data_IF_133395918439
#
_entry.id   IF_133395918439
#
_cell.length_a   1.000
_cell.length_b   1.000
_cell.length_c   1.000
_cell.angle_alpha   90.00
_cell.angle_beta   90.00
_cell.angle_gamma   90.00
#
_symmetry.space_group_name_H-M   'P 1'
#
loop_
_entity.id
_entity.type
_entity.pdbx_description
1 polymer ?
#
# COMPACT_ATOMS: atom_id res chain seq x y z
N UNK A 1 18.87 -6.66 -17.71
CA UNK A 1 17.58 -6.71 -18.94
C UNK A 1 17.24 -5.31 -18.64
N UNK A 2 17.23 -4.27 -19.85
CA UNK A 2 16.92 -3.16 -19.48
C UNK A 2 15.09 -2.97 -18.71
N UNK A 3 15.33 -2.32 -17.69
CA UNK A 3 14.06 -1.83 -17.09
C UNK A 3 13.22 -0.98 -17.59
N UNK A 4 12.30 -1.85 -18.13
CA UNK A 4 11.04 -0.71 -18.92
C UNK A 4 10.13 -0.34 -18.05
N UNK A 5 9.92 1.38 -18.00
CA UNK A 5 8.77 1.87 -16.52
C UNK A 5 7.56 1.61 -17.44
N UNK A 6 7.01 0.94 -16.50
CA UNK A 6 5.55 1.27 -16.08
C UNK A 6 4.25 1.79 -17.13
N UNK A 7 3.61 1.78 -17.80
CA UNK A 7 2.55 2.78 -18.24
C UNK A 7 1.81 2.90 -17.02
N UNK A 8 1.57 4.63 -16.47
CA UNK A 8 0.42 4.74 -16.00
C UNK A 8 -0.67 4.21 -15.86
N UNK A 9 -1.75 3.98 -16.70
CA UNK A 9 -2.71 2.96 -16.73
C UNK A 9 -2.35 1.59 -16.24
N UNK A 10 -1.61 1.23 -16.02
CA UNK A 10 -1.54 -0.11 -15.32
C UNK A 10 -1.00 -0.06 -13.82
N UNK A 11 -0.11 0.69 -13.98
CA UNK A 11 -0.06 1.39 -12.22
C UNK A 11 -1.07 1.89 -11.46
N UNK A 12 -2.11 2.29 -12.10
CA UNK A 12 -3.29 3.31 -11.26
C UNK A 12 -4.24 1.44 -11.50
N UNK A 13 -4.68 0.91 -12.09
CA UNK A 13 -5.32 0.03 -12.20
C UNK A 13 -4.37 -1.25 -11.04
N UNK A 14 -3.49 -1.68 -10.90
CA UNK A 14 -2.92 -2.30 -10.20
C UNK A 14 -3.57 -1.23 -8.79
N UNK A 15 -2.95 0.07 -8.91
CA UNK A 15 -3.64 0.32 -7.20
C UNK A 15 -5.17 0.50 -6.55
N UNK A 16 -5.52 0.56 -7.89
CA UNK A 16 -7.27 0.19 -7.59
C UNK A 16 -7.60 -1.44 -7.20
N UNK A 17 -6.98 -2.36 -7.85
CA UNK A 17 -7.37 -3.49 -7.41
C UNK A 17 -6.77 -3.88 -6.15
N UNK A 18 -5.32 -3.16 -5.83
CA UNK A 18 -4.80 -3.18 -4.61
C UNK A 18 -6.00 -2.50 -3.27
N UNK A 19 -6.48 -1.60 -4.01
CA UNK A 19 -7.34 -0.60 -3.15
C UNK A 19 -8.68 -1.78 -2.71
N UNK A 20 -8.88 -2.19 -3.77
CA UNK A 20 -10.65 -3.06 -3.40
C UNK A 20 -10.05 -4.21 -2.50
N UNK A 21 -9.01 -4.75 -2.70
CA UNK A 21 -8.20 -5.95 -1.29
C UNK A 21 -8.47 -5.23 -0.52
N UNK A 22 -7.72 -4.40 0.14
CA UNK A 22 -7.39 -3.46 1.09
C UNK A 22 -8.80 -3.53 1.50
N UNK A 23 -10.24 -2.81 0.55
CA UNK A 23 -11.14 -2.26 1.64
C UNK A 23 -12.07 -3.98 1.67
N UNK A 24 -11.73 -4.43 1.11
CA UNK A 24 -12.69 -6.08 1.67
C UNK A 24 -11.90 -6.60 2.44
N UNK A 25 -10.35 -6.17 3.02
CA UNK A 25 -9.89 -6.67 4.42
C UNK A 25 -9.97 -5.73 5.50
N UNK A 26 -10.18 -4.76 5.06
CA UNK A 26 -10.50 -3.43 5.94
C UNK A 26 -12.17 -4.08 6.78
N UNK A 27 -13.17 -4.38 5.85
CA UNK A 27 -14.44 -4.63 5.97
C UNK A 27 -14.08 -5.99 6.83
N UNK A 28 -13.27 -6.99 6.81
CA UNK A 28 -13.20 -8.22 7.58
C UNK A 28 -12.46 -8.24 8.62
N UNK A 29 -11.88 -6.97 9.16
CA UNK A 29 -10.81 -6.94 10.11
C UNK A 29 -12.33 -5.66 11.33
N UNK A 30 -12.73 -4.92 11.03
CA UNK A 30 -13.97 -4.11 11.14
C UNK A 30 -15.15 -4.86 11.64
N UNK A 31 -15.24 -5.96 11.45
CA UNK A 31 -16.64 -6.93 12.16
C UNK A 31 -16.10 -7.55 13.19
N UNK A 32 -14.75 -8.20 13.82
CA UNK A 32 -14.72 -9.00 14.88
C UNK A 32 -14.34 -7.70 15.35
N UNK A 33 -13.72 -6.16 14.87
CA UNK A 33 -13.29 -5.16 15.97
C UNK A 33 -14.86 -4.77 16.35
N UNK A 34 -15.76 -4.82 16.11
CA UNK A 34 -17.12 -3.96 16.66
C UNK A 34 -17.49 -4.59 18.31
N UNK A 35 -16.86 -5.48 18.70
CA UNK A 35 -17.51 -5.77 20.36
C UNK A 35 -16.34 -4.68 21.11
N UNK A 36 -15.43 -4.54 20.53
CA UNK A 36 -14.13 -3.84 21.26
C UNK A 36 -14.50 -1.91 20.96
N UNK A 37 -14.95 -2.17 19.71
CA UNK A 37 -15.21 -0.35 19.87
C UNK A 37 -16.58 -0.39 20.30
N UNK A 38 -17.85 -1.24 20.22
CA UNK A 38 -18.65 -0.90 21.57
C UNK A 38 -18.37 -0.98 22.85
N UNK A 39 -17.30 -1.18 23.79
CA UNK A 39 -16.64 -1.16 24.54
C UNK A 39 -16.39 0.42 24.84
N UNK A 40 -15.26 0.48 23.62
CA UNK A 40 -14.52 2.26 23.63
C UNK A 40 -15.93 2.82 23.74
N UNK A 41 -16.67 2.94 23.11
CA UNK A 41 -17.84 4.11 22.82
C UNK A 41 -18.29 4.34 24.17
N UNK A 42 -18.95 2.80 25.26
CA UNK A 42 -19.89 2.72 26.46
C UNK A 42 -18.69 3.44 27.40
N UNK A 43 -17.43 3.86 26.99
CA UNK A 43 -16.61 4.02 28.10
C UNK A 43 -16.47 5.80 27.64
N UNK A 44 -16.41 6.09 26.25
CA UNK A 44 -15.80 7.41 25.97
C UNK A 44 -17.13 8.46 26.46
N UNK A 45 -18.19 7.79 26.08
CA UNK A 45 -20.04 8.23 26.32
C UNK A 45 -20.38 8.56 24.72
N UNK A 46 -21.65 8.48 24.86
CA UNK A 46 -22.04 9.16 23.47
C UNK A 46 -22.17 9.79 22.69
N UNK A 47 -21.17 10.94 23.41
CA UNK A 47 -21.06 12.57 23.03
C UNK A 47 -19.82 12.77 21.63
N UNK A 48 -18.97 11.36 21.95
CA UNK A 48 -17.42 11.37 20.96
C UNK A 48 -17.60 10.33 20.23
N UNK A 49 -18.72 9.51 19.58
CA UNK A 49 -19.07 7.99 19.56
C UNK A 49 -18.80 7.88 18.09
N UNK A 50 -18.97 9.07 17.66
CA UNK A 50 -19.07 9.42 16.27
C UNK A 50 -16.88 9.59 16.13
N UNK A 51 -16.28 10.13 17.02
CA UNK A 51 -14.68 10.44 16.85
C UNK A 51 -14.17 9.14 16.74
N UNK A 52 -15.05 7.93 17.53
CA UNK A 52 -14.13 6.56 18.13
C UNK A 52 -15.11 6.34 16.90
N UNK A 53 -15.73 5.75 16.30
CA UNK A 53 -16.06 5.15 15.22
C UNK A 53 -14.92 5.52 13.83
N UNK A 54 -14.93 6.74 14.01
CA UNK A 54 -13.97 7.50 12.92
C UNK A 54 -12.64 6.97 13.41
N UNK A 55 -12.09 6.82 14.46
CA UNK A 55 -10.53 6.63 14.57
C UNK A 55 -10.88 4.79 14.30
N UNK A 56 -11.29 4.18 14.50
CA UNK A 56 -11.63 2.81 14.72
C UNK A 56 -11.65 2.31 13.79
N UNK A 57 -12.20 3.10 12.56
CA UNK A 57 -12.13 2.76 11.12
C UNK A 57 -10.98 2.91 10.59
N UNK A 58 -9.85 3.82 11.07
CA UNK A 58 -9.13 4.19 10.65
C UNK A 58 -8.07 3.57 10.87
N UNK A 59 -8.46 2.95 12.00
CA UNK A 59 -6.93 1.79 12.40
C UNK A 59 -7.43 0.63 12.03
N UNK A 60 -8.51 -0.07 11.63
CA UNK A 60 -8.51 -1.22 10.72
C UNK A 60 -8.53 -0.86 9.66
N UNK A 61 -8.85 0.16 8.38
CA UNK A 61 -7.95 0.53 7.38
C UNK A 61 -6.68 0.41 7.31
N UNK A 62 -5.86 1.33 8.42
CA UNK A 62 -4.64 1.47 8.24
C UNK A 62 -3.66 0.02 8.41
N UNK A 63 -4.23 -0.79 9.41
CA UNK A 63 -3.86 -1.99 9.80
C UNK A 63 -3.99 -3.30 8.14
N UNK A 64 -5.16 -3.12 7.80
CA UNK A 64 -5.30 -3.73 6.56
C UNK A 64 -4.11 -3.21 5.72
N UNK A 65 -3.97 -2.05 5.26
CA UNK A 65 -3.45 -1.43 3.97
C UNK A 65 -1.53 -1.90 4.68
N UNK A 66 -1.28 -1.76 5.69
CA UNK A 66 0.19 -2.48 5.95
C UNK A 66 0.07 -3.63 5.86
N UNK A 67 -0.71 -4.60 6.26
CA UNK A 67 -0.88 -6.07 6.11
C UNK A 67 -1.06 -6.71 4.71
N UNK A 68 -1.41 -5.33 4.09
CA UNK A 68 -1.41 -5.95 2.60
C UNK A 68 -0.23 -5.66 1.93
N UNK A 69 0.18 -4.18 2.26
CA UNK A 69 1.43 -3.71 1.49
C UNK A 69 2.81 -4.04 2.13
N UNK A 70 2.85 -3.99 3.21
CA UNK A 70 4.23 -3.86 4.06
C UNK A 70 4.51 -5.52 3.62
N UNK A 71 3.50 -6.60 4.01
CA UNK A 71 3.83 -7.47 3.99
C UNK A 71 3.89 -8.39 2.82
N UNK A 72 3.39 -7.63 1.61
CA UNK A 72 3.44 -8.19 0.45
C UNK A 72 4.98 -7.56 -0.59
N UNK A 73 5.01 -6.56 -0.08
CA UNK A 73 6.23 -5.62 -0.86
C UNK A 73 7.18 -6.65 0.14
N UNK A 74 7.30 -6.80 1.07
CA UNK A 74 8.62 -7.21 1.53
C UNK A 74 8.96 -8.88 1.45
N UNK A 75 7.32 -9.76 1.90
CA UNK A 75 7.75 -11.11 1.33
C UNK A 75 7.70 -11.53 -0.19
N UNK A 76 7.34 -10.69 -1.00
CA UNK A 76 6.98 -10.73 -2.53
C UNK A 76 8.01 -9.91 -3.43
N UNK A 77 9.07 -9.52 -3.21
CA UNK A 77 10.05 -8.54 -4.02
C UNK A 77 9.79 -7.79 -4.35
N UNK A 78 8.84 -7.12 -3.96
CA UNK A 78 8.14 -5.58 -4.48
C UNK A 78 6.74 -5.67 -5.49
N UNK A 79 5.93 -7.10 -5.36
CA UNK A 79 4.73 -6.93 -5.82
C UNK A 79 3.76 -7.19 -5.00
N UNK A 80 2.64 -6.41 -5.00
CA UNK A 80 1.27 -6.76 -4.35
C UNK A 80 0.54 -7.28 -5.57
N UNK A 81 -0.76 -7.84 -4.90
CA UNK A 81 -1.99 -8.82 -5.69
C UNK A 81 -1.85 -7.78 -7.20
N UNK A 82 -2.22 -6.81 -7.07
CA UNK A 82 -2.55 -5.86 -7.98
C UNK A 82 -1.13 -5.70 -9.05
N UNK A 83 -0.36 -5.37 -8.10
CA UNK A 83 0.78 -5.08 -9.19
C UNK A 83 1.36 -6.59 -10.16
N UNK A 84 1.24 -7.42 -9.37
CA UNK A 84 1.90 -8.85 -9.67
C UNK A 84 0.62 -9.41 -10.77
N UNK A 85 -0.69 -9.41 -10.91
CA UNK A 85 -1.91 -9.32 -11.49
C UNK A 85 -1.29 -8.67 -12.62
N UNK A 86 -0.77 -6.96 -12.91
CA UNK A 86 -0.73 -6.80 -14.07
C UNK A 86 0.56 -7.07 -14.83
N UNK A 87 1.74 -7.98 -14.08
CA UNK A 87 3.06 -7.87 -14.39
C UNK A 87 4.16 -6.37 -14.04
N UNK A 88 3.86 -6.07 -12.69
CA UNK A 88 4.35 -5.05 -12.55
C UNK A 88 5.21 -4.94 -11.17
N UNK A 89 6.70 -4.81 -10.82
CA UNK A 89 6.85 -4.79 -9.67
C UNK A 89 7.70 -3.54 -8.94
N UNK A 90 8.03 -3.46 -7.71
CA UNK A 90 8.30 -1.91 -7.47
C UNK A 90 10.08 -2.56 -6.85
N UNK A 91 10.86 -1.34 -7.22
CA UNK A 91 12.48 -1.85 -7.04
C UNK A 91 12.99 -0.43 -6.92
N UNK A 92 14.25 -0.78 -5.85
CA UNK A 92 15.08 0.52 -5.65
C UNK A 92 15.47 0.45 -7.66
N UNK A 93 15.63 2.40 -7.57
CA UNK A 93 16.22 3.05 -8.31
C UNK A 93 17.44 3.17 -8.37
N UNK A 94 18.43 2.57 -7.55
CA UNK A 94 19.44 2.86 -7.29
C UNK A 94 20.32 1.71 -7.51
N UNK A 95 21.06 1.78 -8.59
CA UNK A 95 21.49 0.04 -9.27
C UNK A 95 22.51 -0.49 -8.31
N UNK A 96 22.57 0.12 -6.91
CA UNK A 96 23.56 -0.46 -5.75
C UNK A 96 22.63 -0.74 -4.85
N UNK A 97 21.58 -0.60 -4.50
CA UNK A 97 21.06 -0.86 -3.46
C UNK A 97 19.93 -2.67 -3.75
N UNK A 98 20.12 -3.12 -2.61
CA UNK A 98 19.34 -4.13 -2.64
C UNK A 98 18.11 -4.49 -3.03
N UNK A 99 18.12 -5.42 -3.93
CA UNK A 99 16.98 -6.01 -5.05
C UNK A 99 15.18 -6.12 -4.34
N UNK A 100 15.35 -5.88 -2.80
CA UNK A 100 14.55 -5.98 -2.52
C UNK A 100 13.90 -4.69 -1.37
N UNK A 101 12.69 -4.04 -1.31
CA UNK A 101 12.32 -3.20 -0.39
C UNK A 101 12.55 -3.44 0.96
N UNK A 102 13.03 -2.90 2.04
CA UNK A 102 13.25 -2.70 3.38
C UNK A 102 11.48 -2.73 4.16
N UNK A 103 11.16 -2.67 5.28
CA UNK A 103 10.13 -2.65 5.53
C UNK A 103 10.00 -1.07 5.90
N UNK A 104 10.65 -0.25 6.18
CA UNK A 104 10.59 0.75 6.71
C UNK A 104 11.00 1.90 5.26
N UNK A 105 11.19 1.80 4.45
CA UNK A 105 10.89 2.30 2.92
C UNK A 105 9.70 2.11 2.43
N UNK A 106 9.20 0.76 2.67
CA UNK A 106 7.45 0.13 2.57
C UNK A 106 6.46 1.21 3.10
N UNK A 107 7.31 1.26 4.33
CA UNK A 107 5.94 1.98 5.33
C UNK A 107 6.07 3.22 5.62
N UNK A 108 7.44 4.11 4.83
CA UNK A 108 7.46 5.57 4.44
C UNK A 108 6.51 5.70 3.07
N UNK A 109 6.54 4.70 1.63
CA UNK A 109 6.01 5.45 0.72
C UNK A 109 4.51 5.17 1.16
N UNK A 110 3.90 4.15 2.26
CA UNK A 110 2.53 4.10 2.11
C UNK A 110 2.18 5.51 3.02
N UNK A 111 2.92 5.89 4.25
CA UNK A 111 2.84 7.20 4.76
C UNK A 111 2.14 8.29 3.97
N UNK A 112 3.15 8.70 2.40
CA UNK A 112 3.19 9.91 1.76
C UNK A 112 1.57 9.36 0.95
N UNK A 113 1.40 8.47 0.68
CA UNK A 113 0.45 7.95 -0.11
C UNK A 113 -1.06 8.00 0.44
N UNK A 114 -1.05 7.71 2.21
CA UNK A 114 -2.40 7.65 2.79
C UNK A 114 -2.60 8.95 3.03
N UNK A 115 -1.72 10.02 3.81
CA UNK A 115 -2.15 10.84 4.39
C UNK A 115 -2.47 12.34 3.72
N UNK A 116 -3.03 12.22 2.39
CA UNK A 116 -3.79 12.84 1.91
C UNK A 116 -5.35 12.47 2.56
N UNK A 117 -5.91 11.22 1.83
CA UNK A 117 -6.78 11.08 2.14
C UNK A 117 -7.49 11.00 3.70
N UNK A 118 -6.39 10.35 4.91
CA UNK A 118 -6.95 10.80 6.25
C UNK A 118 -7.06 12.28 6.09
N UNK A 119 -5.92 13.23 5.87
CA UNK A 119 -6.62 14.86 6.03
C UNK A 119 -7.71 15.62 5.55
N UNK A 120 -8.01 14.82 4.46
CA UNK A 120 -9.61 14.57 3.85
C UNK A 120 -10.32 14.47 4.30
N UNK A 121 -10.08 12.82 5.30
CA UNK A 121 -11.39 12.58 5.88
C UNK A 121 -11.98 13.01 7.23
N UNK A 122 -10.92 13.68 7.57
CA UNK A 122 -10.67 14.61 9.25
C UNK A 122 -11.67 15.66 9.10
N UNK A 123 -10.68 16.61 7.87
CA UNK A 123 -11.52 17.69 7.74
C UNK A 123 -13.16 17.68 7.16
N UNK A 124 -13.10 16.42 6.89
CA UNK A 124 -15.15 16.24 6.52
C UNK A 124 -15.16 16.04 7.48
N UNK A 125 -15.13 15.23 8.65
CA UNK A 125 -15.80 15.58 10.15
C UNK A 125 -15.42 16.74 10.79
N UNK A 126 -14.86 17.50 10.49
CA UNK A 126 -14.44 18.86 10.95
C UNK A 126 -14.75 20.05 10.04
N UNK A 127 -15.87 20.17 9.66
CA UNK A 127 -15.95 21.06 8.39
C UNK A 127 -15.58 23.04 8.64
N UNK A 128 -16.22 22.89 10.51
CA UNK A 128 -15.68 24.26 10.95
C UNK A 128 -14.54 24.89 11.04
N UNK A 129 -13.39 23.49 10.51
CA UNK A 129 -12.08 24.11 11.01
C UNK A 129 -11.45 24.46 9.92
N UNK A 130 -11.24 25.93 9.48
CA UNK A 130 -10.62 26.49 8.67
C UNK A 130 -9.31 26.11 8.44
N UNK A 131 -8.41 25.37 9.26
CA UNK A 131 -6.81 25.23 9.60
C UNK A 131 -7.06 23.30 8.98
N UNK A 132 -7.93 22.67 9.43
CA UNK A 132 -7.74 21.36 8.89
C UNK A 132 -8.40 21.88 6.99
N UNK A 133 -8.94 22.04 6.91
CA UNK A 133 -9.81 22.12 5.77
C UNK A 133 -8.31 22.88 4.40
N UNK A 134 -7.53 23.41 5.00
CA UNK A 134 -6.15 24.01 4.31
C UNK A 134 -5.04 23.15 4.14
N UNK A 135 -5.08 22.14 5.45
CA UNK A 135 -4.15 21.00 5.58
C UNK A 135 -4.23 20.03 4.62
N UNK A 136 -6.11 19.43 4.86
CA UNK A 136 -6.53 19.17 3.66
C UNK A 136 -6.67 19.26 2.30
N UNK A 137 -6.25 20.22 2.01
CA UNK A 137 -6.77 20.93 0.69
C UNK A 137 -4.92 20.66 0.01
N UNK A 138 -3.68 21.03 0.65
CA UNK A 138 -2.83 20.98 0.97
C UNK A 138 -2.62 19.26 0.26
N UNK A 139 -2.86 18.98 1.22
CA UNK A 139 -2.69 17.12 1.18
C UNK A 139 -2.80 16.46 -0.23
N UNK A 140 -4.16 16.71 -0.60
CA UNK A 140 -5.13 16.17 -1.53
C UNK A 140 -4.23 16.87 -3.05
N UNK A 141 -3.90 18.18 -2.77
CA UNK A 141 -2.90 18.39 -4.11
C UNK A 141 -1.52 18.22 -4.57
N UNK A 142 -0.81 17.41 -3.25
CA UNK A 142 0.33 16.52 -3.33
C UNK A 142 0.19 15.29 -3.78
N UNK A 143 -0.92 14.50 -3.71
CA UNK A 143 -1.75 13.31 -4.19
C UNK A 143 -2.03 13.44 -5.68
N UNK A 144 -2.76 15.21 -6.28
CA UNK A 144 -2.87 14.96 -8.00
C UNK A 144 -1.53 15.67 -8.34
N UNK A 145 -0.03 15.98 -7.44
CA UNK A 145 1.09 16.42 -8.12
C UNK A 145 1.88 15.14 -8.30
N UNK A 146 1.35 14.17 -7.23
CA UNK A 146 1.89 12.71 -7.72
C UNK A 146 1.56 12.07 -9.14
N UNK A 147 -0.08 11.86 -8.96
CA UNK A 147 -0.55 11.49 -10.36
C UNK A 147 0.11 12.18 -11.38
N UNK A 148 0.22 13.27 -11.62
CA UNK A 148 0.90 14.61 -12.49
C UNK A 148 2.19 13.48 -12.76
N UNK A 149 2.97 13.33 -11.65
CA UNK A 149 4.45 13.23 -12.08
C UNK A 149 4.73 11.84 -12.45
N UNK A 150 3.44 10.99 -12.09
CA UNK A 150 3.32 9.40 -12.48
C UNK A 150 3.45 9.01 -14.32
N UNK A 151 2.15 10.27 -14.75
CA UNK A 151 1.96 10.58 -15.67
C UNK A 151 3.36 10.86 -16.96
N UNK A 152 3.90 12.02 -16.49
CA UNK A 152 5.07 12.44 -17.02
C UNK A 152 6.62 11.44 -17.16
N UNK A 153 6.95 10.89 -18.70
CA UNK A 153 7.63 9.91 -19.10
C UNK A 153 9.00 10.51 -18.56
N UNK A 154 9.56 12.08 -18.84
CA UNK A 154 10.71 12.45 -18.81
C UNK A 154 11.38 11.99 -17.04
N UNK A 155 10.88 11.37 -16.08
CA UNK A 155 11.27 11.33 -14.64
C UNK A 155 10.82 9.80 -14.36
N UNK A 156 11.27 8.81 -15.42
CA UNK A 156 10.78 7.48 -15.67
C UNK A 156 9.60 7.16 -14.63
N UNK A 157 8.56 7.81 -14.74
CA UNK A 157 7.17 8.07 -14.62
C UNK A 157 7.17 7.67 -12.94
N UNK A 158 7.99 8.59 -12.51
CA UNK A 158 8.03 8.40 -10.81
C UNK A 158 7.13 8.94 -10.05
N UNK A 159 6.08 8.79 -9.09
CA UNK A 159 5.60 8.98 -8.06
C UNK A 159 6.12 9.93 -6.76
N UNK A 160 5.67 10.98 -6.37
CA UNK A 160 6.20 11.15 -5.35
C UNK A 160 6.88 10.82 -4.30
N UNK A 161 6.25 9.72 -3.61
CA UNK A 161 6.81 8.40 -2.72
C UNK A 161 7.65 7.50 -3.04
N UNK A 162 7.98 7.47 -4.43
CA UNK A 162 8.51 6.87 -5.61
C UNK A 162 9.69 7.87 -5.29
N UNK A 163 9.72 9.02 -5.56
CA UNK A 163 11.20 10.27 -5.74
C UNK A 163 11.68 10.13 -4.30
N UNK A 164 11.01 10.26 -3.23
CA UNK A 164 11.26 10.28 -1.86
C UNK A 164 11.54 9.21 -1.06
N UNK A 165 11.97 7.90 -1.77
CA UNK A 165 12.08 6.52 -1.23
C UNK A 165 13.15 6.12 -1.97
N UNK A 166 13.67 6.76 -3.64
CA UNK A 166 14.42 6.32 -4.35
C UNK A 166 13.89 4.74 -4.86
N UNK A 167 12.61 4.68 -5.21
CA UNK A 167 12.48 3.68 -6.29
C UNK A 167 11.68 4.28 -7.44
N UNK A 168 10.96 2.72 -8.26
CA UNK A 168 10.94 2.37 -9.31
C UNK A 168 9.40 1.60 -9.51
N UNK A 169 8.89 2.10 -10.55
CA UNK A 169 7.87 0.56 -10.63
C UNK A 169 8.56 0.25 -11.88
N UNK A 170 8.79 -0.89 -12.42
CA UNK A 170 9.09 -1.53 -13.36
C UNK A 170 7.95 -2.61 -13.85
N UNK A 171 8.33 -2.99 -15.31
CA UNK A 171 7.63 -4.32 -15.79
C UNK A 171 8.33 -5.39 -15.08
N UNK A 172 7.72 -6.55 -14.72
CA UNK A 172 7.33 -7.66 -14.76
C UNK A 172 6.87 -8.90 -15.37
N UNK A 173 7.37 -10.15 -15.19
CA UNK A 173 6.88 -11.22 -15.63
C UNK A 173 4.85 -11.50 -14.63
N UNK A 174 4.20 -11.51 -15.55
CA UNK A 174 2.16 -11.70 -14.73
C UNK A 174 3.00 -12.60 -13.75
N UNK A 175 2.14 -12.73 -12.51
CA UNK A 175 1.97 -14.28 -11.91
C UNK A 175 0.15 -14.19 -11.46
N UNK A 176 0.41 -15.35 -11.82
CA UNK A 176 -0.98 -16.41 -11.49
C UNK A 176 -1.27 -16.17 -9.94
N UNK A 177 -2.33 -15.32 -9.45
CA UNK A 177 -2.75 -15.40 -8.11
C UNK A 177 -3.32 -16.64 -7.64
N UNK A 178 -2.35 -17.23 -6.53
CA UNK A 178 -2.79 -18.80 -6.35
C UNK A 178 -3.31 -17.98 -4.93
N UNK A 179 -4.45 -18.03 -4.50
CA UNK A 179 -5.33 -17.01 -3.97
C UNK A 179 -4.96 -17.89 -2.41
N UNK A 180 -4.49 -19.37 -2.15
CA UNK A 180 -4.16 -20.04 -1.01
C UNK A 180 -2.75 -19.62 -0.57
N UNK A 181 -1.99 -19.82 -1.81
CA UNK A 181 -0.68 -19.52 -1.43
C UNK A 181 0.01 -18.30 -0.71
N UNK A 182 -0.94 -17.28 -1.57
CA UNK A 182 -1.03 -16.07 -1.26
C UNK A 182 -1.37 -15.72 0.27
N UNK A 183 -2.70 -16.20 0.35
CA UNK A 183 -3.01 -15.73 1.67
C UNK A 183 -2.34 -16.94 2.95
N UNK A 184 -1.66 -18.29 2.45
CA UNK A 184 -0.77 -18.80 3.14
C UNK A 184 0.52 -18.17 3.56
N UNK A 185 1.19 -17.16 2.75
CA UNK A 185 2.14 -16.57 2.93
C UNK A 185 2.32 -15.61 3.72
N UNK A 186 1.27 -14.84 3.58
CA UNK A 186 0.50 -13.40 4.53
C UNK A 186 0.61 -14.16 6.12
N UNK A 187 0.68 -15.14 6.61
CA UNK A 187 0.72 -15.49 7.75
C UNK A 187 1.93 -15.77 8.38
N UNK A 188 2.19 -15.29 9.82
CA UNK A 188 3.43 -15.11 10.33
C UNK A 188 4.06 -16.48 10.51
N UNK A 189 5.42 -16.95 10.13
CA UNK A 189 6.23 -17.91 10.54
C UNK A 189 6.69 -18.99 9.08
N UNK A 190 5.79 -18.72 8.10
CA UNK A 190 6.51 -19.38 6.76
C UNK A 190 7.18 -18.73 5.79
N UNK A 191 8.42 -19.68 5.53
CA UNK A 191 9.46 -19.24 4.69
C UNK A 191 9.40 -19.92 3.44
N UNK A 192 9.40 -19.47 2.29
CA UNK A 192 9.37 -19.98 0.88
C UNK A 192 10.69 -20.85 0.43
N UNK A 193 10.43 -22.14 1.05
CA UNK A 193 11.40 -23.09 0.48
C UNK A 193 11.74 -23.31 -0.66
N UNK A 194 10.49 -22.72 -1.76
CA UNK A 194 11.52 -22.71 -2.69
C UNK A 194 12.47 -22.51 -3.16
N UNK A 195 13.01 -20.98 -2.91
CA UNK A 195 13.73 -19.68 -3.22
C UNK A 195 15.10 -20.27 -2.56
N UNK A 196 15.27 -21.98 -1.89
CA UNK A 196 16.61 -21.76 -1.42
C UNK A 196 16.96 -22.98 -2.43
N UNK A 197 16.21 -23.67 -3.13
CA UNK A 197 17.05 -24.31 -4.61
C UNK A 197 17.55 -23.96 -5.49
N UNK A 198 19.27 -23.58 -5.69
CA UNK A 198 19.74 -23.12 -6.75
C UNK A 198 19.29 -24.50 -7.53
N UNK A 199 19.08 -24.08 -9.29
CA UNK A 199 19.08 -25.05 -9.68
C UNK A 199 20.49 -25.98 -9.78
N UNK A 200 20.32 -27.32 -9.96
CA UNK A 200 20.77 -28.20 -9.62
C UNK A 200 21.32 -28.07 -11.15
N UNK A 201 22.68 -27.82 -11.57
CA UNK A 201 23.61 -27.51 -12.85
C UNK A 201 23.51 -29.39 -12.95
N UNK A 202 21.99 -29.55 -13.90
CA UNK A 202 22.68 -31.17 -14.31
C UNK A 202 24.18 -30.87 -15.16
N UNK A 203 24.91 -31.50 -14.44
CA UNK A 203 26.07 -31.65 -15.30
C UNK A 203 26.22 -32.93 -16.03
N UNK A 204 25.82 -33.05 -17.37
CA UNK A 204 25.73 -33.89 -18.52
C UNK A 204 25.78 -33.37 -19.74
#
# INVERSE_FOLDING_TARGET
>A
MPHHSAPFWRRLTARLIDLIVCLSLTFLLAVPATPLILVAVAIVGEKHKDSVYTVAAWACYFTAYIGLEVFMLVRRDGQTIGKGLLGLRVIPADPWARPRLESGPAAWRMLIIFLPFFFTSVSGSYPESATLNIVALIAFGSFLVSCVLALIPANDRRAIHDLTIGTRVIRAPKRKVELKKDLMMALPGRIDFEKHNPPVRDAG
#
